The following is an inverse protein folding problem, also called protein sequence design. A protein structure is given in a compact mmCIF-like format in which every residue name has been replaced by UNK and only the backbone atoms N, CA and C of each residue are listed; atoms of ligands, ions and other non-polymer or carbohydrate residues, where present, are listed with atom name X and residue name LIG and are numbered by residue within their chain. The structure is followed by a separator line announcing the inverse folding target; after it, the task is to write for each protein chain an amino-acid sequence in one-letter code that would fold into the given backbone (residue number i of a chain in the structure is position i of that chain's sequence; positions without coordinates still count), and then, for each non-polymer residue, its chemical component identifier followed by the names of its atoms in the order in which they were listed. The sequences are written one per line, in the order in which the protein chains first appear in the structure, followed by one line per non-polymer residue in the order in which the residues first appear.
data_IF_412604871540
#
_entry.id   IF_412604871540
#
_cell.length_a   1.000
_cell.length_b   1.000
_cell.length_c   1.000
_cell.angle_alpha   90.00
_cell.angle_beta   90.00
_cell.angle_gamma   90.00
#
_symmetry.space_group_name_H-M   'P 1'
#
loop_
_entity.id
_entity.type
_entity.pdbx_description
1 polymer ?
#
# COMPACT_ATOMS: atom_id res chain seq x y z
N UNK A 1 20.11 2.75 10.14
CA UNK A 1 19.23 2.18 9.25
C UNK A 1 19.20 0.92 9.10
N UNK A 2 19.78 -0.05 10.44
CA UNK A 2 20.03 -1.37 10.24
C UNK A 2 19.28 -2.04 11.50
N UNK A 3 18.26 -1.70 11.68
CA UNK A 3 17.48 -2.04 13.19
C UNK A 3 16.81 -3.06 12.62
N UNK A 4 15.89 -3.05 11.52
CA UNK A 4 14.92 -3.10 10.70
C UNK A 4 15.25 -4.80 10.26
N UNK A 5 16.07 -5.22 9.72
CA UNK A 5 16.55 -6.49 9.40
C UNK A 5 16.81 -7.35 10.26
N UNK A 6 16.98 -7.07 12.40
CA UNK A 6 17.67 -8.15 13.03
C UNK A 6 15.98 -8.05 13.83
N UNK A 7 14.95 -7.55 13.27
CA UNK A 7 13.71 -8.03 14.05
C UNK A 7 12.86 -8.99 12.99
N UNK A 8 13.35 -9.16 11.94
CA UNK A 8 12.73 -10.21 11.11
C UNK A 8 13.28 -11.49 11.14
N UNK A 9 13.96 -11.82 12.52
CA UNK A 9 14.43 -13.41 12.89
C UNK A 9 13.26 -14.58 12.73
N UNK A 10 13.47 -14.90 11.47
CA UNK A 10 12.72 -15.67 10.69
C UNK A 10 12.18 -17.40 11.89
N UNK A 11 11.11 -16.98 11.88
CA UNK A 11 10.52 -18.26 12.52
C UNK A 11 11.32 -19.78 12.03
N UNK A 12 11.51 -20.72 12.53
CA UNK A 12 12.38 -22.17 12.06
C UNK A 12 11.11 -22.93 11.16
N UNK A 13 11.11 -22.54 9.81
CA UNK A 13 10.39 -23.31 8.61
C UNK A 13 10.54 -24.48 8.71
N UNK A 14 9.28 -25.19 9.18
CA UNK A 14 9.98 -26.87 9.47
C UNK A 14 9.49 -27.26 7.72
N UNK A 15 10.57 -28.06 7.45
CA UNK A 15 10.67 -28.66 6.18
C UNK A 15 9.37 -28.65 5.33
N UNK A 16 8.21 -27.84 4.10
CA UNK A 16 7.32 -28.52 4.17
C UNK A 16 8.01 -29.21 2.37
N UNK A 17 6.77 -30.18 2.44
CA UNK A 17 7.52 -31.23 1.19
C UNK A 17 7.54 -30.31 -0.06
N UNK A 18 7.68 -30.92 -1.39
CA UNK A 18 8.25 -29.94 -2.45
C UNK A 18 7.13 -29.78 -3.31
N UNK A 19 7.12 -28.86 -3.69
CA UNK A 19 5.87 -28.30 -3.85
C UNK A 19 4.63 -27.99 -3.59
N UNK A 20 4.79 -27.50 -2.24
CA UNK A 20 3.38 -26.68 -1.37
C UNK A 20 3.64 -25.28 -1.72
N UNK A 21 3.21 -24.55 -2.20
CA UNK A 21 3.00 -22.97 -2.26
C UNK A 21 2.63 -22.92 -0.64
N UNK A 22 2.75 -22.05 0.15
CA UNK A 22 2.70 -21.65 1.78
C UNK A 22 2.53 -20.06 1.53
N UNK A 23 1.58 -19.90 2.19
CA UNK A 23 1.23 -18.06 2.87
C UNK A 23 1.90 -17.53 3.84
N UNK A 24 2.80 -16.94 3.99
CA UNK A 24 3.35 -16.22 5.33
C UNK A 24 2.14 -14.97 5.26
N UNK A 25 1.23 -15.23 6.12
CA UNK A 25 -0.14 -14.77 6.57
C UNK A 25 0.52 -13.44 7.12
N UNK A 26 1.12 -13.37 8.31
CA UNK A 26 2.01 -12.33 9.14
C UNK A 26 2.61 -11.39 8.29
N UNK A 27 3.51 -12.00 7.57
CA UNK A 27 4.45 -10.81 6.42
C UNK A 27 2.92 -10.43 5.35
N UNK A 28 2.14 -10.96 5.21
CA UNK A 28 1.20 -10.23 4.05
C UNK A 28 0.94 -9.01 5.14
N UNK A 29 0.03 -9.38 6.68
CA UNK A 29 -0.58 -8.30 6.86
C UNK A 29 0.40 -7.24 7.22
N UNK A 30 1.67 -7.45 7.93
CA UNK A 30 2.44 -6.07 7.64
C UNK A 30 2.83 -5.06 6.45
N UNK A 31 3.29 -6.29 5.74
CA UNK A 31 3.56 -5.55 4.03
C UNK A 31 1.87 -4.81 3.19
N UNK A 32 0.80 -5.23 3.91
CA UNK A 32 -0.32 -3.89 3.75
C UNK A 32 -0.41 -3.31 4.93
N UNK A 33 -0.55 -3.21 5.68
CA UNK A 33 -0.07 -2.34 6.51
C UNK A 33 0.58 -1.04 6.11
N UNK A 34 1.81 -1.22 5.66
CA UNK A 34 3.17 -0.60 4.87
C UNK A 34 2.47 0.08 3.40
N UNK A 35 1.73 -1.06 3.12
CA UNK A 35 0.76 -0.19 1.75
C UNK A 35 -0.18 1.04 2.26
N UNK A 36 -0.92 0.63 3.31
CA UNK A 36 -2.02 1.74 3.91
C UNK A 36 -1.39 2.83 4.43
N UNK A 37 0.00 2.72 4.75
CA UNK A 37 0.69 3.87 4.66
C UNK A 37 1.28 4.74 4.30
N UNK A 38 1.55 4.03 2.79
CA UNK A 38 2.32 4.71 1.70
C UNK A 38 1.25 4.94 1.44
N UNK A 39 -0.07 5.09 0.80
CA UNK A 39 -1.01 5.43 0.65
C UNK A 39 -1.77 6.42 0.91
N UNK A 40 -1.42 6.30 2.55
CA UNK A 40 -1.87 7.73 3.36
C UNK A 40 -0.97 8.42 3.02
N UNK A 41 1.02 8.51 3.15
CA UNK A 41 1.14 9.63 2.69
C UNK A 41 1.14 9.91 1.32
N UNK A 42 1.03 9.39 0.45
CA UNK A 42 0.30 10.07 -0.83
C UNK A 42 -0.55 10.57 -0.92
N UNK A 43 -1.65 10.30 -0.19
CA UNK A 43 -2.96 11.45 -0.04
C UNK A 43 -2.59 12.41 0.49
N UNK A 44 -1.91 12.41 1.64
CA UNK A 44 -1.80 13.93 2.16
C UNK A 44 -0.86 15.00 1.46
N UNK A 45 0.31 14.33 0.25
CA UNK A 45 1.01 15.09 -0.33
C UNK A 45 0.24 15.26 -1.93
N UNK A 46 -0.77 14.54 -2.20
CA UNK A 46 -1.68 15.06 -3.28
C UNK A 46 -2.37 16.09 -2.67
N UNK A 47 -3.24 16.31 -1.09
CA UNK A 47 -4.13 17.26 -0.37
C UNK A 47 -3.18 18.52 -0.40
N UNK A 48 -2.16 18.75 -0.08
CA UNK A 48 -0.91 19.63 -0.63
C UNK A 48 -1.28 20.24 -2.00
N UNK A 49 -0.61 19.39 -2.83
CA UNK A 49 -0.67 20.17 -4.10
C UNK A 49 -2.17 20.25 -4.70
N UNK A 50 -3.18 19.81 -4.08
CA UNK A 50 -4.60 20.49 -4.59
C UNK A 50 -4.89 21.80 -3.81
N UNK A 51 -4.35 22.09 -2.58
CA UNK A 51 -4.56 23.21 -1.75
C UNK A 51 -4.03 24.31 -1.99
N UNK A 52 -2.96 24.27 -2.68
CA UNK A 52 -1.66 24.98 -3.15
C UNK A 52 -1.62 24.91 -4.89
N UNK A 53 -2.69 25.55 -5.39
CA UNK A 53 -2.82 25.56 -7.31
C UNK A 53 -1.69 26.64 -7.70
N UNK A 54 -0.83 26.68 -8.24
CA UNK A 54 -0.04 27.17 -9.35
C UNK A 54 -1.44 27.92 -9.94
N UNK A 55 -1.09 29.68 -9.67
CA UNK A 55 -1.83 30.81 -9.84
C UNK A 55 -1.52 30.86 -11.19
N UNK A 56 -2.44 31.65 -12.45
CA UNK A 56 -1.88 32.22 -13.42
C UNK A 56 -0.83 33.27 -13.44
N UNK A 57 -1.18 34.11 -12.35
CA UNK A 57 -0.52 35.33 -11.64
C UNK A 57 1.04 34.73 -12.14
N UNK A 58 1.25 33.72 -10.95
CA UNK A 58 2.68 33.34 -10.83
C UNK A 58 3.40 33.11 -12.06
N UNK A 59 3.57 33.12 -13.87
CA UNK A 59 3.71 33.00 -14.60
C UNK A 59 3.92 34.90 -15.49
N UNK A 60 3.74 35.44 -14.82
CA UNK A 60 3.54 36.73 -15.16
C UNK A 60 2.69 37.00 -16.26
N UNK A 61 2.87 38.41 -17.17
CA UNK A 61 2.22 38.73 -18.59
C UNK A 61 3.04 37.96 -19.73
N UNK A 62 4.14 37.63 -19.97
CA UNK A 62 4.99 37.31 -20.66
C UNK A 62 4.27 35.52 -20.80
N UNK A 63 4.14 34.34 -19.57
CA UNK A 63 4.14 33.53 -19.52
C UNK A 63 2.21 33.47 -19.73
N UNK A 64 1.83 34.37 -19.88
CA UNK A 64 0.38 34.66 -20.49
C UNK A 64 0.08 34.91 -21.64
N UNK A 65 0.75 35.37 -22.67
CA UNK A 65 0.88 35.76 -23.66
C UNK A 65 1.51 34.57 -24.43
N UNK A 66 2.59 33.69 -23.77
CA UNK A 66 3.11 32.22 -24.52
C UNK A 66 2.07 31.19 -23.88
N UNK A 67 0.93 31.67 -23.35
CA UNK A 67 -0.25 30.12 -22.90
C UNK A 67 0.67 29.53 -21.79
N UNK A 68 1.85 29.96 -21.23
CA UNK A 68 2.81 29.10 -20.32
C UNK A 68 1.71 28.46 -18.96
N UNK A 69 1.02 29.37 -18.63
CA UNK A 69 -0.02 29.19 -17.08
C UNK A 69 -0.84 28.04 -17.58
N UNK A 70 -1.60 27.57 -18.75
CA UNK A 70 -2.74 27.12 -19.40
C UNK A 70 -2.05 25.57 -19.42
N UNK A 71 -0.57 25.53 -20.08
CA UNK A 71 -0.20 24.68 -20.33
C UNK A 71 0.32 23.63 -18.88
N UNK A 72 0.73 24.36 -17.99
CA UNK A 72 0.80 24.11 -16.65
C UNK A 72 -0.23 23.69 -15.79
N UNK A 73 -1.62 24.13 -15.75
CA UNK A 73 -2.63 23.97 -15.32
C UNK A 73 -3.20 22.71 -16.20
N UNK A 74 -3.08 22.39 -17.32
CA UNK A 74 -3.56 21.23 -17.84
C UNK A 74 -2.70 20.15 -17.35
N UNK A 75 -1.26 20.05 -17.30
CA UNK A 75 -0.46 19.00 -16.52
C UNK A 75 -0.61 19.05 -15.30
N UNK A 76 -1.00 19.93 -14.43
CA UNK A 76 -1.12 19.33 -13.17
C UNK A 76 -2.52 19.04 -12.80
N UNK A 77 -3.53 19.30 -13.77
CA UNK A 77 -4.68 18.50 -13.76
C UNK A 77 -4.72 16.73 -14.03
N UNK A 78 -3.75 16.81 -14.87
CA UNK A 78 -3.11 15.27 -15.51
C UNK A 78 -2.73 14.78 -14.11
N UNK A 79 -1.42 15.45 -13.33
CA UNK A 79 -0.55 14.50 -12.47
C UNK A 79 -2.14 14.14 -11.48
N UNK A 80 -2.79 15.21 -10.89
CA UNK A 80 -4.02 15.06 -9.68
C UNK A 80 -4.72 13.74 -10.18
N UNK A 81 -4.98 13.66 -11.13
CA UNK A 81 -6.27 12.70 -11.60
C UNK A 81 -5.36 11.03 -11.59
N UNK A 82 -4.18 11.72 -12.07
CA UNK A 82 -3.15 10.03 -11.65
C UNK A 82 -3.04 9.30 -9.98
N UNK A 83 -2.51 10.65 -9.65
CA UNK A 83 -2.66 10.71 -7.82
C UNK A 83 -3.79 10.11 -7.11
N UNK A 84 -4.88 10.76 -7.64
CA UNK A 84 -6.46 10.13 -7.15
C UNK A 84 -6.26 8.54 -7.51
N UNK A 85 -6.09 8.41 -8.66
CA UNK A 85 -6.47 6.45 -9.43
C UNK A 85 -5.10 5.86 -8.24
N UNK A 86 -3.92 6.22 -8.43
CA UNK A 86 -3.01 6.05 -7.90
C UNK A 86 -3.34 5.35 -6.12
N UNK A 87 -3.66 6.62 -5.41
CA UNK A 87 -4.19 6.33 -4.08
C UNK A 87 -5.22 5.46 -3.82
N UNK A 88 -6.30 5.26 -4.74
CA UNK A 88 -7.38 4.33 -4.83
C UNK A 88 -6.81 3.48 -4.84
N UNK A 89 -6.31 2.77 -5.97
CA UNK A 89 -5.44 1.68 -6.62
C UNK A 89 -4.51 1.01 -4.95
N UNK A 90 -4.25 1.75 -4.06
CA UNK A 90 -3.25 1.27 -2.81
C UNK A 90 -3.57 1.04 -2.36
N UNK A 91 -5.07 2.12 -1.66
CA UNK A 91 -5.77 1.13 -1.04
C UNK A 91 -6.46 0.06 -0.98
N UNK A 92 -6.93 -0.26 -2.58
CA UNK A 92 -7.75 -1.90 -2.94
C UNK A 92 -6.68 -2.83 -2.95
N UNK A 93 -5.34 -2.13 -3.06
CA UNK A 93 -4.58 -3.51 -2.79
C UNK A 93 -4.11 -3.51 -1.60
N UNK A 94 -4.04 -3.05 -0.44
CA UNK A 94 -3.82 -2.99 1.14
C UNK A 94 -5.02 -4.02 1.52
N UNK A 95 -6.42 -3.40 1.48
CA UNK A 95 -7.48 -4.15 1.35
C UNK A 95 -7.58 -5.94 0.99
N UNK A 96 -6.83 -5.87 -0.19
CA UNK A 96 -7.01 -7.10 -0.62
C UNK A 96 -5.50 -8.03 -0.25
N UNK A 97 -5.04 -7.71 0.87
CA UNK A 97 -3.36 -8.10 0.76
C UNK A 97 -4.13 -8.36 2.61
N UNK A 98 -5.11 -7.68 2.87
CA UNK A 98 -5.64 -8.49 4.47
C UNK A 98 -6.45 -9.20 4.09
N UNK A 99 -7.31 -9.21 3.37
CA UNK A 99 -8.28 -10.59 2.85
C UNK A 99 -7.70 -11.74 2.50
N UNK A 100 -6.11 -11.43 2.03
CA UNK A 100 -5.74 -12.92 1.81
C UNK A 100 -4.72 -13.37 3.33
N UNK A 101 -4.57 -12.22 3.63
CA UNK A 101 -3.48 -12.47 5.03
C UNK A 101 -4.93 -13.39 6.11
N UNK A 102 -5.93 -12.66 6.12
CA UNK A 102 -7.31 -13.35 6.94
C UNK A 102 -7.32 -14.65 6.14
N UNK A 103 -7.71 -15.20 5.24
CA UNK A 103 -8.63 -15.91 4.67
C UNK A 103 -7.24 -17.07 5.10
N UNK A 104 -5.91 -16.98 4.79
CA UNK A 104 -4.87 -17.89 5.09
C UNK A 104 -4.26 -18.14 6.40
N UNK A 105 -4.49 -16.98 7.45
CA UNK A 105 -3.92 -17.03 8.91
C UNK A 105 -5.09 -17.61 9.38
N UNK A 106 -6.19 -17.89 9.26
CA UNK A 106 -7.63 -18.41 9.66
C UNK A 106 -7.45 -20.28 9.76
N UNK A 107 -6.89 -20.38 8.62
CA UNK A 107 -7.10 -21.71 8.46
C UNK A 107 -6.08 -22.59 9.21
N UNK A 108 -4.91 -22.15 9.34
CA UNK A 108 -4.19 -22.45 10.48
C UNK A 108 -4.15 -22.75 11.60
N UNK A 109 -4.88 -21.61 12.20
CA UNK A 109 -5.00 -21.55 14.05
C UNK A 109 -7.06 -22.18 14.00
N UNK A 110 -7.35 -22.54 13.01
CA UNK A 110 -8.18 -23.89 12.87
C UNK A 110 -8.33 -24.96 12.74
N UNK A 111 -6.75 -25.34 11.95
CA UNK A 111 -6.51 -26.60 12.20
C UNK A 111 -5.86 -26.67 13.13
N UNK A 112 -5.10 -25.87 13.84
CA UNK A 112 -4.50 -26.07 15.33
C UNK A 112 -5.61 -26.55 16.55
N UNK A 113 -6.90 -26.11 16.24
CA UNK A 113 -7.83 -25.71 17.44
C UNK A 113 -8.33 -27.44 17.09
N UNK A 114 -8.44 -28.05 15.86
CA UNK A 114 -9.09 -28.99 15.59
C UNK A 114 -7.98 -30.25 15.90
N UNK A 115 -6.71 -30.11 15.57
CA UNK A 115 -5.88 -31.10 16.12
C UNK A 115 -5.93 -31.01 18.23
N UNK A 116 -5.46 -29.92 18.53
CA UNK A 116 -5.55 -30.03 20.57
C UNK A 116 -6.65 -30.61 20.64
N UNK A 117 -8.33 -30.46 19.83
CA UNK A 117 -9.32 -31.04 20.31
C UNK A 117 -9.44 -32.50 19.77
N UNK A 118 -8.67 -33.16 18.84
CA UNK A 118 -8.35 -34.32 18.56
C UNK A 118 -7.72 -35.17 19.64
N UNK A 119 -6.59 -34.78 20.13
CA UNK A 119 -4.93 -35.09 21.11
C UNK A 119 -5.65 -34.77 22.18
N UNK A 120 -7.10 -34.53 22.98
CA UNK A 120 -7.64 -34.48 24.43
C UNK A 120 -8.83 -35.15 24.28
N UNK A 121 -9.10 -36.40 23.29
CA UNK A 121 -9.75 -37.45 23.19
C UNK A 121 -8.82 -39.01 23.47
#
# INVERSE_FOLDING_TARGET
MDDVARRLGGHPATPSAPGRIEVDSAWLELYAERVEDAAGELSLARGELHDNPLRPQSFGGIGGDLRTAEAYARASRLLNRQLDRACDVLRAAGKGLHDVAGHYGGTEDEAVRLINKADQV
#
